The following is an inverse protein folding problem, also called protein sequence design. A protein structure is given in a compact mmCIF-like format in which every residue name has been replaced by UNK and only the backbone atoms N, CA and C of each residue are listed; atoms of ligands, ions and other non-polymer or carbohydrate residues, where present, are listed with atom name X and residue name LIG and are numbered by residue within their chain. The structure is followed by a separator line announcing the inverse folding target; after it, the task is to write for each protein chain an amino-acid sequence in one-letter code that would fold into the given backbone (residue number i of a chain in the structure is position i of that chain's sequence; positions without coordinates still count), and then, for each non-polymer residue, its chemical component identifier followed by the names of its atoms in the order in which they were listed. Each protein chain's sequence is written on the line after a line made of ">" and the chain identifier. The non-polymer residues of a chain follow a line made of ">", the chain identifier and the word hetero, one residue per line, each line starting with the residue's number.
data_IF_301635609576
#
_entry.id   IF_301635609576
#
_cell.length_a   1.000
_cell.length_b   1.000
_cell.length_c   1.000
_cell.angle_alpha   90.00
_cell.angle_beta   90.00
_cell.angle_gamma   90.00
#
_symmetry.space_group_name_H-M   'P 1'
#
loop_
_entity.id
_entity.type
_entity.pdbx_description
1 polymer ?
#
# COMPACT_ATOMS: atom_id res chain seq x y z
N UNK A 1 -20.83 7.99 0.62
CA UNK A 1 -19.61 7.92 1.64
C UNK A 1 -18.63 6.42 1.36
N UNK A 2 -17.36 6.95 1.34
CA UNK A 2 -15.52 6.43 0.79
C UNK A 2 -15.77 5.30 1.53
N UNK A 3 -15.13 4.05 1.56
CA UNK A 3 -14.99 3.58 2.12
C UNK A 3 -13.25 3.25 2.25
N UNK A 4 -12.16 2.61 3.10
CA UNK A 4 -10.90 2.95 2.94
C UNK A 4 -10.91 1.26 3.58
N UNK A 5 -10.10 0.07 3.33
CA UNK A 5 -9.58 -0.94 3.83
C UNK A 5 -8.34 -1.01 3.67
N UNK A 6 -7.87 -1.54 4.90
CA UNK A 6 -5.88 -1.79 5.23
C UNK A 6 -5.82 -3.57 5.43
N UNK A 7 -5.36 -4.51 3.96
CA UNK A 7 -5.19 -5.31 4.05
C UNK A 7 -3.68 -5.45 4.50
N UNK A 8 -3.79 -6.11 5.31
CA UNK A 8 -2.29 -6.67 6.77
C UNK A 8 -2.35 -8.05 6.71
N UNK A 9 -0.97 -8.70 6.72
CA UNK A 9 -0.88 -9.70 6.98
C UNK A 9 1.26 -10.45 6.46
N UNK A 10 1.24 -11.10 7.02
CA UNK A 10 2.72 -11.83 7.47
C UNK A 10 2.86 -11.95 5.49
N UNK A 11 4.00 -12.23 5.07
CA UNK A 11 4.34 -12.31 3.75
C UNK A 11 3.77 -14.23 3.53
N UNK A 12 3.04 -14.25 2.27
CA UNK A 12 3.02 -15.54 1.72
C UNK A 12 1.30 -15.92 2.27
N UNK A 13 0.98 -14.82 3.31
CA UNK A 13 -0.55 -14.74 3.83
C UNK A 13 -1.71 -14.48 2.78
N UNK A 14 -1.02 -14.06 1.59
CA UNK A 14 -2.15 -14.10 0.38
C UNK A 14 -2.81 -12.65 0.13
N UNK A 15 -2.35 -11.23 0.49
CA UNK A 15 -2.82 -10.21 0.72
C UNK A 15 -3.24 -10.07 -0.59
N UNK A 16 -2.48 -10.10 -2.04
CA UNK A 16 -2.49 -9.68 -3.36
C UNK A 16 -3.23 -10.36 -3.87
N UNK A 17 -3.62 -11.66 -3.14
CA UNK A 17 -4.09 -12.62 -3.97
C UNK A 17 -6.11 -12.37 -3.48
N UNK A 18 -5.79 -12.05 -2.38
CA UNK A 18 -7.07 -11.31 -1.46
C UNK A 18 -7.66 -9.78 -2.80
N UNK A 19 -6.99 -8.88 -2.59
CA UNK A 19 -7.05 -7.78 -3.52
C UNK A 19 -7.66 -8.45 -4.90
N UNK A 20 -6.89 -9.34 -5.23
CA UNK A 20 -7.25 -9.63 -6.94
C UNK A 20 -8.60 -10.02 -7.17
N UNK A 21 -8.98 -10.91 -5.73
CA UNK A 21 -10.15 -11.87 -5.67
C UNK A 21 -11.57 -10.49 -5.30
N UNK A 22 -11.06 -9.66 -4.54
CA UNK A 22 -11.93 -8.62 -4.30
C UNK A 22 -11.93 -7.48 -4.90
N UNK A 23 -11.43 -7.18 -6.10
CA UNK A 23 -11.68 -6.34 -7.12
C UNK A 23 -12.06 -7.33 -8.38
N UNK A 24 -12.71 -8.39 -8.78
CA UNK A 24 -13.05 -8.87 -9.48
C UNK A 24 -14.64 -9.23 -8.59
N UNK A 25 -14.68 -9.77 -7.68
CA UNK A 25 -15.70 -9.35 -7.39
C UNK A 25 -16.50 -7.96 -7.07
N UNK A 26 -15.66 -7.00 -6.74
CA UNK A 26 -16.29 -5.26 -6.75
C UNK A 26 -16.92 -5.70 -8.10
N UNK A 27 -15.88 -5.30 -9.64
CA UNK A 27 -16.35 -5.39 -10.52
C UNK A 27 -17.68 -6.43 -11.30
N UNK A 28 -17.88 -7.28 -10.57
CA UNK A 28 -19.18 -7.86 -10.74
C UNK A 28 -20.30 -7.73 -10.36
N UNK A 29 -20.67 -6.98 -9.53
CA UNK A 29 -21.02 -6.63 -8.74
C UNK A 29 -21.52 -4.83 -9.00
N UNK A 30 -21.04 -4.27 -9.88
CA UNK A 30 -20.97 -2.91 -10.13
C UNK A 30 -20.41 -2.23 -9.66
N UNK A 31 -19.07 -2.40 -8.65
CA UNK A 31 -19.12 -0.92 -7.68
C UNK A 31 -17.29 -0.90 -7.88
N UNK A 32 -17.17 0.11 -8.01
CA UNK A 32 -16.15 1.14 -8.46
C UNK A 32 -14.99 0.96 -6.72
N UNK A 33 -14.13 0.27 -7.05
CA UNK A 33 -13.09 -0.33 -6.05
C UNK A 33 -11.39 0.38 -7.19
N UNK A 34 -10.77 1.13 -6.32
CA UNK A 34 -8.97 0.99 -6.42
C UNK A 34 -8.40 0.60 -5.64
N UNK A 35 -7.14 -0.05 -6.31
CA UNK A 35 -6.37 -0.64 -5.04
C UNK A 35 -5.36 0.33 -5.40
N UNK A 36 -4.72 0.52 -4.10
CA UNK A 36 -3.64 0.94 -3.61
C UNK A 36 -2.41 0.28 -3.19
N UNK A 37 -1.24 -0.06 -3.85
CA UNK A 37 0.13 -0.32 -3.64
C UNK A 37 0.69 0.45 -2.86
N UNK A 38 1.09 -0.13 -1.63
CA UNK A 38 2.36 -0.32 0.20
C UNK A 38 3.11 -0.86 -0.55
N UNK A 39 3.21 -1.36 -0.81
CA UNK A 39 5.02 -2.69 -0.40
C UNK A 39 5.80 -2.55 -1.65
N UNK A 40 6.55 -1.60 -1.31
CA UNK A 40 7.80 -1.17 -2.63
C UNK A 40 8.55 -2.38 -2.94
N UNK A 41 8.95 -3.54 -2.59
CA UNK A 41 9.13 -4.50 -2.86
C UNK A 41 8.21 -5.45 -3.82
N UNK A 42 7.12 -4.72 -3.93
CA UNK A 42 6.03 -5.62 -5.42
C UNK A 42 6.26 -5.76 -6.17
N UNK A 43 6.85 -7.15 -7.10
CA UNK A 43 7.43 -7.43 -8.64
C UNK A 43 5.91 -7.38 -9.68
N UNK A 44 4.87 -7.94 -9.47
CA UNK A 44 3.99 -8.09 -9.97
C UNK A 44 2.29 -8.44 -9.67
N UNK A 45 1.62 -7.39 -10.42
CA UNK A 45 0.06 -7.90 -9.98
C UNK A 45 -0.73 -8.20 -10.64
N UNK A 46 -1.84 -9.08 -10.30
CA UNK A 46 -2.91 -10.01 -11.05
C UNK A 46 -3.94 -8.72 -10.80
N UNK A 47 -4.06 -7.61 -11.10
CA UNK A 47 -5.22 -6.90 -10.46
C UNK A 47 -4.71 -5.33 -11.25
N UNK A 48 -5.40 -4.11 -11.26
CA UNK A 48 -4.91 -2.71 -11.88
C UNK A 48 -4.69 -2.30 -10.45
N UNK A 49 -3.96 -1.48 -10.45
CA UNK A 49 -2.87 -0.59 -9.45
C UNK A 49 -3.22 0.96 -9.79
N UNK A 50 -4.26 1.44 -8.68
CA UNK A 50 -4.35 2.78 -9.11
C UNK A 50 -3.77 4.03 -8.51
N UNK A 51 -3.13 3.42 -7.04
CA UNK A 51 -1.80 4.41 -6.82
C UNK A 51 -0.63 3.30 -6.28
N UNK A 52 0.60 3.45 -6.52
CA UNK A 52 1.88 2.71 -6.30
C UNK A 52 2.75 3.25 -5.64
N UNK A 53 3.12 3.44 -4.73
CA UNK A 53 4.58 3.63 -3.62
C UNK A 53 5.75 3.27 -4.67
N UNK A 54 6.03 2.70 -5.16
CA UNK A 54 6.89 2.61 -6.22
C UNK A 54 7.39 3.70 -6.90
N UNK A 55 6.50 4.77 -7.35
CA UNK A 55 6.44 6.03 -7.93
C UNK A 55 6.61 7.03 -7.77
N UNK A 56 6.80 6.47 -5.48
CA UNK A 56 7.77 7.72 -4.96
C UNK A 56 8.80 7.19 -4.62
N UNK A 57 9.17 5.73 -4.12
CA UNK A 57 10.19 5.00 -3.79
C UNK A 57 10.49 3.41 -3.81
N UNK A 58 10.95 2.91 -4.79
CA UNK A 58 11.00 1.28 -4.91
C UNK A 58 12.55 0.60 -4.07
N UNK A 59 12.35 -0.55 -3.59
CA UNK A 59 13.16 -1.01 -3.04
C UNK A 59 14.64 -1.50 -3.88
N UNK A 60 14.15 -1.59 -4.61
CA UNK A 60 15.68 -1.66 -6.17
C UNK A 60 16.39 -0.48 -6.10
N UNK A 61 15.31 0.80 -6.17
CA UNK A 61 16.12 1.89 -6.45
C UNK A 61 16.85 2.17 -5.01
N UNK A 62 16.42 1.94 -3.84
CA UNK A 62 17.28 2.69 -2.97
C UNK A 62 18.34 1.42 -2.41
N UNK A 63 18.55 -0.12 -2.71
CA UNK A 63 19.51 -1.04 -2.86
C UNK A 63 20.21 -0.20 -3.59
N UNK A 64 19.96 -0.20 -4.85
CA UNK A 64 21.21 0.68 -5.80
C UNK A 64 21.78 1.50 -5.58
N UNK A 65 21.45 2.63 -5.05
CA UNK A 65 21.70 4.03 -5.35
C UNK A 65 21.99 4.36 -3.63
N UNK A 66 21.55 3.73 -2.42
CA UNK A 66 22.01 3.99 -1.24
C UNK A 66 22.73 2.72 -0.60
N UNK A 67 22.87 1.47 -1.16
CA UNK A 67 23.64 0.47 -0.75
C UNK A 67 22.99 -0.24 0.19
N UNK A 68 21.73 -0.32 0.64
CA UNK A 68 21.49 -1.01 1.60
C UNK A 68 20.94 -2.10 1.29
N UNK A 69 21.11 -3.39 1.94
CA UNK A 69 20.28 -4.71 1.88
C UNK A 69 19.07 -4.57 2.11
N UNK A 70 18.56 -5.62 1.62
CA UNK A 70 16.74 -5.75 1.63
C UNK A 70 15.73 -4.85 2.58
N UNK A 71 16.41 -5.85 3.77
CA UNK A 71 15.22 -5.27 5.31
C UNK A 71 15.63 -3.89 5.35
N UNK A 72 17.33 -3.44 5.27
CA UNK A 72 17.68 -1.80 5.68
C UNK A 72 16.80 -1.02 4.30
N UNK A 73 16.48 -1.11 3.21
CA UNK A 73 16.07 -0.50 1.87
C UNK A 73 14.83 -0.33 2.28
N UNK A 74 13.92 -1.46 3.00
CA UNK A 74 12.76 -1.80 2.87
C UNK A 74 11.85 -0.71 4.19
N UNK A 75 12.89 -0.32 5.35
CA UNK A 75 12.66 0.38 6.04
C UNK A 75 12.98 1.89 5.75
N UNK A 76 13.93 1.86 5.25
CA UNK A 76 14.25 3.54 4.20
C UNK A 76 13.03 3.95 3.16
N UNK A 77 12.39 3.07 2.59
CA UNK A 77 11.34 2.94 2.00
C UNK A 77 9.92 3.55 2.78
N UNK A 78 9.78 2.74 3.79
CA UNK A 78 8.66 3.08 5.01
C UNK A 78 8.94 4.52 5.95
N UNK A 79 10.15 4.97 5.83
CA UNK A 79 10.41 6.19 6.29
C UNK A 79 10.35 7.62 5.18
N UNK A 80 10.62 7.50 4.00
CA UNK A 80 9.94 8.04 3.19
C UNK A 80 8.58 8.35 2.93
N UNK A 81 7.99 7.63 3.07
CA UNK A 81 6.44 7.37 2.72
C UNK A 81 5.78 7.83 3.56
N UNK A 82 6.78 7.76 5.18
CA UNK A 82 5.77 8.62 6.38
C UNK A 82 6.26 10.04 6.52
N UNK A 83 7.48 10.00 5.91
CA UNK A 83 7.70 11.52 6.10
C UNK A 83 6.93 12.75 4.46
N UNK A 84 6.51 11.55 3.72
CA UNK A 84 6.07 12.25 2.35
C UNK A 84 4.44 11.93 2.25
N UNK A 85 3.65 11.32 3.47
CA UNK A 85 2.77 10.61 3.55
C UNK A 85 1.29 11.57 3.45
N UNK A 86 1.59 12.78 3.57
CA UNK A 86 0.34 13.58 3.57
C UNK A 86 0.62 14.72 2.34
N UNK A 87 1.71 14.76 1.73
CA UNK A 87 1.56 15.73 0.50
C UNK A 87 1.29 14.01 -0.82
N UNK A 88 1.99 13.06 -0.66
CA UNK A 88 1.83 12.36 -1.69
C UNK A 88 0.39 11.71 -1.54
N UNK A 89 -0.59 11.12 -0.43
CA UNK A 89 -1.81 11.16 -0.17
C UNK A 89 -2.56 11.90 -0.48
N UNK A 90 -2.58 13.80 -0.57
CA UNK A 90 -3.34 14.71 -0.45
C UNK A 90 -3.40 14.66 -2.36
N UNK A 91 -2.44 14.74 -2.85
CA UNK A 91 -1.89 14.84 -4.71
C UNK A 91 -3.14 13.21 -4.84
N UNK A 92 -2.32 11.89 -4.38
CA UNK A 92 -3.42 10.93 -5.08
C UNK A 92 -4.75 11.22 -4.62
N UNK A 93 -5.28 11.23 -3.34
CA UNK A 93 -6.84 11.42 -3.02
C UNK A 93 -7.66 11.99 -3.82
N UNK A 94 -7.16 13.34 -4.24
CA UNK A 94 -7.76 14.64 -4.91
C UNK A 94 -8.37 14.56 -5.79
N UNK A 95 -8.47 12.75 -7.02
CA UNK A 95 -8.99 12.55 -7.70
C UNK A 95 -10.21 11.32 -7.47
N UNK A 96 -10.41 10.87 -6.43
CA UNK A 96 -11.21 10.59 -6.04
C UNK A 96 -12.16 10.82 -5.53
N UNK A 97 -13.58 10.10 -5.80
CA UNK A 97 -14.82 10.97 -5.05
C UNK A 97 -15.50 10.04 -4.01
N UNK A 98 -16.20 10.90 -3.04
CA UNK A 98 -17.05 10.18 -2.13
C UNK A 98 -18.09 9.09 -1.84
N UNK A 99 -18.09 8.02 -2.73
CA UNK A 99 -18.50 6.93 -3.25
C UNK A 99 -17.71 5.58 -3.50
N UNK A 100 -16.31 6.21 -3.54
CA UNK A 100 -15.04 4.95 -4.21
C UNK A 100 -14.59 4.11 -3.06
N UNK A 101 -14.22 2.85 -3.19
CA UNK A 101 -13.53 1.97 -2.33
C UNK A 101 -12.11 1.90 -2.62
N UNK A 102 -11.32 1.86 -1.17
CA UNK A 102 -10.02 2.05 -1.18
C UNK A 102 -9.64 0.98 -0.81
N UNK A 103 -8.64 0.30 -1.47
CA UNK A 103 -7.99 -0.92 -0.93
C UNK A 103 -6.71 -0.95 -0.90
N UNK A 104 -5.90 -0.97 0.03
CA UNK A 104 -4.70 -1.10 0.58
C UNK A 104 -3.84 -1.99 0.59
N UNK A 105 -2.89 -2.72 -0.04
CA UNK A 105 -2.53 -3.90 -0.33
C UNK A 105 -0.55 -3.40 0.52
N UNK A 106 -0.69 -4.03 2.04
CA UNK A 106 0.53 -3.63 2.61
C UNK A 106 1.41 -4.43 2.59
N UNK A 107 2.91 -4.26 2.78
CA UNK A 107 3.98 -4.77 2.69
C UNK A 107 3.95 -6.19 3.61
N UNK A 108 4.18 -7.31 3.00
CA UNK A 108 3.95 -8.10 4.25
C UNK A 108 4.98 -8.90 5.16
N UNK A 109 6.26 -7.63 5.06
CA UNK A 109 7.60 -8.03 6.24
C UNK A 109 7.44 -7.44 7.53
N UNK A 110 7.37 -8.92 8.45
CA UNK A 110 6.97 -8.72 9.76
C UNK A 110 7.78 -7.95 10.38
N UNK A 111 9.22 -7.42 9.69
CA UNK A 111 10.21 -6.20 10.55
C UNK A 111 9.79 -4.70 10.13
N UNK A 112 8.96 -4.39 9.43
CA UNK A 112 8.20 -3.14 8.78
C UNK A 112 7.24 -3.12 10.54
N UNK A 113 6.64 -3.93 10.75
CA UNK A 113 5.47 -4.31 11.68
C UNK A 113 6.34 -3.55 13.31
N UNK A 114 7.39 -4.06 13.37
CA UNK A 114 8.27 -3.77 15.06
C UNK A 114 8.64 -2.14 14.33
N UNK A 115 9.30 -1.53 13.42
CA UNK A 115 10.23 -0.79 13.20
C UNK A 115 9.75 0.99 12.95
N UNK A 116 8.36 1.13 12.05
CA UNK A 116 8.02 1.91 11.20
C UNK A 116 6.45 1.79 12.13
N UNK A 117 6.35 3.11 12.92
CA UNK A 117 4.76 3.71 13.55
C UNK A 117 3.71 3.58 12.58
N UNK A 118 3.99 3.91 11.43
CA UNK A 118 2.49 4.20 10.43
C UNK A 118 1.78 3.32 10.60
N UNK A 119 2.73 2.04 10.30
CA UNK A 119 1.91 0.14 10.18
C UNK A 119 1.31 -0.35 10.99
N UNK A 120 1.91 0.62 12.73
CA UNK A 120 1.45 0.32 13.98
C UNK A 120 0.30 0.68 14.64
N UNK A 121 0.03 1.95 13.62
CA UNK A 121 -0.96 2.95 14.42
C UNK A 121 -2.47 2.99 13.51
N UNK A 122 -2.82 1.42 13.28
CA UNK A 122 -4.09 0.88 12.71
C UNK A 122 -5.41 0.92 13.57
N UNK A 123 -5.61 2.57 14.28
CA UNK A 123 -6.41 3.49 14.79
C UNK A 123 -6.76 4.43 13.77
N UNK A 124 -7.51 3.87 13.07
CA UNK A 124 -7.97 4.67 12.23
C UNK A 124 -9.05 4.75 13.35
N UNK A 125 -9.08 6.45 13.67
CA UNK A 125 -10.73 6.81 14.73
C UNK A 125 -11.50 7.01 13.51
N UNK A 126 -12.76 6.31 14.51
CA UNK A 126 -14.01 6.02 14.15
C UNK A 126 -14.34 7.45 14.52
N UNK A 127 -15.15 8.37 13.48
CA UNK A 127 -16.03 9.51 13.62
C UNK A 127 -16.09 9.98 12.42
#
# INVERSE_FOLDING_TARGET
>A
MGYAQLVIGPAGSGKSTYCSSLHDHCQTVGRTIHIVNLDPAAEHFDYPVDMDIRELISLDDVMEEIGLGPNGGLIYCMEHLEDSLDDWFDEQLENYLDDDYLVFDCPGQIELFTHVPVLQSGTLLST
#
